data_IF_571411269263
#
_entry.id   IF_571411269263
#
_cell.length_a   1.000
_cell.length_b   1.000
_cell.length_c   1.000
_cell.angle_alpha   90.00
_cell.angle_beta   90.00
_cell.angle_gamma   90.00
#
_symmetry.space_group_name_H-M   'P 1'
#
loop_
_entity.id
_entity.type
_entity.pdbx_description
1 polymer ?
#
# COMPACT_ATOMS: atom_id res chain seq x y z
N UNK A 1 -11.19 15.56 -22.19
CA UNK A 1 -11.00 16.05 -21.03
C UNK A 1 -12.31 17.09 -19.90
N UNK A 2 -11.19 18.10 -20.32
CA UNK A 2 -11.34 18.95 -20.06
C UNK A 2 -13.41 20.00 -20.22
N UNK A 3 -13.61 19.40 -20.94
CA UNK A 3 -14.98 19.59 -21.27
C UNK A 3 -15.92 18.62 -20.71
N UNK A 4 -15.82 17.46 -19.72
CA UNK A 4 -16.46 16.50 -18.98
C UNK A 4 -16.69 16.59 -17.26
N UNK A 5 -17.70 16.83 -17.38
CA UNK A 5 -17.98 16.72 -15.63
C UNK A 5 -17.93 15.39 -15.37
N UNK A 6 -17.77 15.18 -13.95
CA UNK A 6 -17.72 14.20 -13.51
C UNK A 6 -18.65 13.26 -13.58
N UNK A 7 -18.70 12.09 -14.12
CA UNK A 7 -20.18 11.33 -14.53
C UNK A 7 -20.53 10.87 -13.30
N UNK A 8 -21.78 11.47 -13.26
CA UNK A 8 -23.07 11.37 -12.32
C UNK A 8 -24.09 9.93 -12.08
N UNK A 9 -24.38 9.59 -13.23
CA UNK A 9 -25.17 8.44 -13.57
C UNK A 9 -24.56 7.75 -14.20
N UNK A 10 -24.84 6.08 -14.62
CA UNK A 10 -24.49 5.02 -15.43
C UNK A 10 -24.32 5.50 -16.62
N UNK A 11 -25.63 6.38 -17.43
CA UNK A 11 -25.53 6.36 -18.83
C UNK A 11 -24.31 7.50 -18.62
N UNK A 12 -24.01 8.32 -18.45
CA UNK A 12 -23.02 9.29 -18.80
C UNK A 12 -21.78 8.49 -18.08
N UNK A 13 -21.12 8.02 -17.73
CA UNK A 13 -20.50 7.02 -17.06
C UNK A 13 -20.01 5.74 -18.62
N UNK A 14 -20.90 5.84 -18.90
CA UNK A 14 -21.11 4.69 -20.17
C UNK A 14 -20.90 5.28 -21.17
N UNK A 15 -21.21 6.56 -21.46
CA UNK A 15 -20.28 7.47 -22.92
C UNK A 15 -18.84 7.93 -22.63
N UNK A 16 -18.78 8.17 -21.15
CA UNK A 16 -17.52 8.47 -20.72
C UNK A 16 -16.73 7.25 -21.14
N UNK A 17 -16.80 6.04 -20.99
CA UNK A 17 -15.98 4.96 -21.29
C UNK A 17 -15.57 4.63 -22.67
N UNK A 18 -16.87 5.11 -23.43
CA UNK A 18 -16.98 4.78 -24.99
C UNK A 18 -16.04 5.92 -25.79
N UNK A 19 -15.69 7.19 -25.28
CA UNK A 19 -15.28 8.11 -25.41
C UNK A 19 -13.69 7.83 -24.98
N UNK A 20 -13.27 7.13 -24.14
CA UNK A 20 -12.41 6.50 -23.76
C UNK A 20 -11.89 5.83 -24.52
N UNK A 21 -12.36 4.79 -24.59
CA UNK A 21 -11.81 3.27 -25.59
C UNK A 21 -11.67 3.66 -26.99
N UNK A 22 -12.33 4.82 -27.44
CA UNK A 22 -12.20 5.39 -28.58
C UNK A 22 -10.91 6.37 -28.54
N UNK A 23 -10.86 6.51 -27.54
CA UNK A 23 -8.97 7.39 -27.74
C UNK A 23 -7.80 6.94 -27.55
N UNK A 24 -7.96 5.69 -26.78
CA UNK A 24 -7.29 4.94 -26.22
C UNK A 24 -7.22 3.69 -26.88
N UNK A 25 -7.80 3.58 -28.52
CA UNK A 25 -8.17 2.58 -29.55
C UNK A 25 -6.82 2.49 -30.04
N UNK A 26 -5.78 1.37 -30.18
CA UNK A 26 -4.94 1.19 -31.20
C UNK A 26 -3.80 0.66 -31.13
N UNK A 27 -2.68 0.52 -31.51
CA UNK A 27 -1.35 -0.65 -31.23
C UNK A 27 -0.46 -0.26 -30.62
N UNK A 28 -1.01 0.81 -29.20
CA UNK A 28 0.35 0.93 -28.15
C UNK A 28 -0.69 0.22 -26.86
N UNK A 29 -0.48 -0.42 -25.95
CA UNK A 29 -0.54 -0.26 -24.73
C UNK A 29 -0.69 0.38 -23.89
N UNK A 30 -1.27 0.00 -23.13
CA UNK A 30 -2.00 1.18 -21.96
C UNK A 30 -2.20 0.31 -20.76
N UNK A 31 -1.74 0.98 -19.67
CA UNK A 31 -1.68 0.54 -18.59
C UNK A 31 -2.06 1.56 -17.26
N UNK A 32 -3.17 1.56 -17.09
CA UNK A 32 -3.79 2.60 -15.90
C UNK A 32 -3.81 1.77 -14.41
N UNK A 33 -3.34 2.91 -13.87
CA UNK A 33 -3.21 1.68 -12.22
C UNK A 33 -3.66 2.75 -11.42
N UNK A 34 -4.92 2.16 -10.43
CA UNK A 34 -5.75 2.95 -9.48
C UNK A 34 -5.21 2.23 -8.42
N UNK A 35 -4.27 2.61 -7.35
CA UNK A 35 -3.89 2.49 -6.09
C UNK A 35 -4.85 2.90 -4.83
N UNK A 36 -4.61 1.49 -3.93
CA UNK A 36 -5.82 2.03 -2.68
C UNK A 36 -7.01 2.20 -3.01
N UNK A 37 -7.70 1.39 -3.69
CA UNK A 37 -9.16 1.32 -4.62
C UNK A 37 -10.02 1.17 -3.26
N UNK A 38 -9.62 0.69 -2.26
CA UNK A 38 -10.93 0.77 -0.49
C UNK A 38 -10.93 1.69 -0.13
N UNK A 39 -10.11 2.68 -0.79
CA UNK A 39 -10.73 4.22 0.19
C UNK A 39 -11.72 4.83 -0.53
N UNK A 40 -12.25 4.21 -1.41
CA UNK A 40 -13.34 4.93 -2.30
C UNK A 40 -14.46 4.08 -1.78
N UNK A 41 -15.57 4.72 -0.98
CA UNK A 41 -16.22 4.23 -0.07
C UNK A 41 -17.77 4.36 -1.23
N UNK A 42 -18.14 4.85 -2.32
CA UNK A 42 -19.06 4.82 -2.89
C UNK A 42 -19.26 3.48 -4.09
N UNK A 43 -19.82 2.79 -3.85
CA UNK A 43 -20.16 1.41 -4.47
C UNK A 43 -20.38 2.23 -6.43
N UNK A 44 -20.90 3.56 -6.51
CA UNK A 44 -20.95 3.25 -7.81
C UNK A 44 -19.78 3.58 -8.34
N UNK A 45 -18.85 3.77 -7.99
CA UNK A 45 -17.43 3.68 -8.47
C UNK A 45 -16.88 2.24 -8.87
N UNK A 46 -17.31 1.65 -8.19
CA UNK A 46 -16.69 -0.15 -8.76
C UNK A 46 -17.86 -0.44 -10.09
N UNK A 47 -19.12 -0.21 -9.94
CA UNK A 47 -20.13 -0.13 -10.72
C UNK A 47 -19.31 0.26 -12.48
N UNK A 48 -18.90 1.96 -11.88
CA UNK A 48 -18.26 2.58 -13.27
C UNK A 48 -17.08 1.75 -13.75
N UNK A 49 -16.13 0.66 -12.72
CA UNK A 49 -14.81 0.27 -13.02
C UNK A 49 -15.51 -1.05 -14.36
N UNK A 50 -16.53 -1.54 -13.32
CA UNK A 50 -16.96 -2.87 -14.39
C UNK A 50 -17.29 -2.30 -15.71
N UNK A 51 -18.11 -1.28 -15.82
CA UNK A 51 -18.88 -0.75 -16.99
C UNK A 51 -17.79 -0.22 -17.85
N UNK A 52 -16.61 -0.13 -17.55
CA UNK A 52 -15.66 0.77 -18.56
C UNK A 52 -14.13 -0.46 -18.83
N UNK A 53 -14.43 -1.60 -17.96
CA UNK A 53 -13.85 -3.20 -18.16
C UNK A 53 -14.04 -3.26 -19.52
N UNK A 54 -15.61 -3.28 -19.35
CA UNK A 54 -16.06 -4.31 -20.57
C UNK A 54 -16.29 -3.40 -21.67
N UNK A 55 -15.95 -2.26 -21.84
CA UNK A 55 -15.56 -1.53 -23.03
C UNK A 55 -14.34 -1.43 -23.47
N UNK A 56 -13.30 -0.82 -22.71
CA UNK A 56 -11.91 -0.79 -22.94
C UNK A 56 -11.35 -1.88 -24.02
N UNK A 57 -10.83 -1.19 -25.18
CA UNK A 57 -10.04 -2.19 -26.62
C UNK A 57 -9.13 -2.77 -25.27
N UNK A 58 -8.61 -4.23 -26.22
CA UNK A 58 -8.15 -5.29 -25.39
C UNK A 58 -6.34 -4.65 -25.43
N UNK A 59 -5.85 -3.40 -26.02
CA UNK A 59 -4.92 -2.84 -25.81
C UNK A 59 -4.95 -2.05 -24.22
N UNK A 60 -5.75 -1.70 -23.88
CA UNK A 60 -5.69 -0.97 -22.33
C UNK A 60 -5.88 -1.70 -21.31
N UNK A 61 -5.57 -1.89 -20.61
CA UNK A 61 -5.15 -2.37 -19.10
C UNK A 61 -5.38 -2.16 -17.98
N UNK A 62 -6.14 -2.38 -17.08
CA UNK A 62 -6.80 -1.78 -15.95
C UNK A 62 -6.36 -2.22 -14.61
N UNK A 63 -5.46 -2.15 -13.91
CA UNK A 63 -4.65 -2.27 -12.64
C UNK A 63 -4.83 -2.19 -11.58
N UNK A 64 -6.07 -2.50 -10.52
CA UNK A 64 -6.44 -2.01 -9.46
C UNK A 64 -5.76 -2.63 -8.50
N UNK A 65 -5.60 -1.75 -6.97
CA UNK A 65 -5.01 -2.38 -6.32
C UNK A 65 -5.85 -2.21 -5.06
N UNK A 66 -6.31 -3.12 -3.88
CA UNK A 66 -7.35 -2.72 -2.93
C UNK A 66 -6.83 -4.03 -1.82
N UNK A 67 -7.14 -3.63 -0.87
CA UNK A 67 -7.24 -4.46 0.71
C UNK A 67 -8.36 -4.97 0.65
N UNK A 68 -9.54 -4.38 -0.04
CA UNK A 68 -10.78 -5.35 0.31
C UNK A 68 -10.81 -6.03 -1.14
N UNK A 69 -11.85 -6.93 -1.18
CA UNK A 69 -12.82 -7.27 -2.03
C UNK A 69 -13.95 -6.41 -2.49
N UNK A 70 -13.58 -5.62 -3.50
CA UNK A 70 -14.74 -4.25 -4.32
C UNK A 70 -15.55 -5.01 -5.22
N UNK A 71 -15.45 -5.99 -5.88
CA UNK A 71 -16.33 -6.75 -7.19
C UNK A 71 -17.01 -7.89 -6.09
N UNK A 72 -18.40 -7.37 -6.49
CA UNK A 72 -19.35 -8.48 -6.06
C UNK A 72 -19.07 -9.63 -7.16
N UNK A 73 -19.90 -11.17 -6.32
CA UNK A 73 -19.63 -11.80 -7.44
C UNK A 73 -20.22 -11.92 -8.69
N UNK A 74 -21.30 -11.27 -9.06
CA UNK A 74 -22.44 -11.10 -9.89
C UNK A 74 -21.64 -10.38 -11.36
N UNK A 75 -20.84 -9.08 -10.59
CA UNK A 75 -19.41 -8.04 -11.11
C UNK A 75 -18.13 -9.18 -11.82
N UNK A 76 -17.91 -10.29 -10.66
CA UNK A 76 -16.96 -11.05 -11.44
C UNK A 76 -17.22 -12.01 -12.57
N UNK A 77 -17.83 -12.79 -12.42
CA UNK A 77 -19.19 -13.48 -12.84
C UNK A 77 -19.24 -12.68 -14.65
N UNK A 78 -19.73 -11.53 -14.38
CA UNK A 78 -20.10 -10.86 -15.60
C UNK A 78 -18.41 -10.16 -16.35
N UNK A 79 -17.68 -10.08 -16.21
CA UNK A 79 -16.22 -9.55 -16.79
C UNK A 79 -15.77 -10.65 -16.85
N UNK A 80 -15.94 -11.91 -16.30
CA UNK A 80 -15.53 -13.34 -17.41
C UNK A 80 -14.18 -13.20 -17.27
N UNK A 81 -13.68 -13.62 -18.44
CA UNK A 81 -12.05 -13.99 -18.70
C UNK A 81 -11.54 -12.50 -19.13
N UNK A 82 -12.12 -11.64 -19.04
CA UNK A 82 -11.19 -9.96 -18.99
C UNK A 82 -10.73 -9.76 -17.54
N UNK A 83 -11.18 -10.32 -16.59
CA UNK A 83 -10.80 -10.53 -15.31
C UNK A 83 -10.16 -11.38 -14.80
N UNK A 84 -8.69 -10.59 -14.52
CA UNK A 84 -7.77 -11.56 -13.74
C UNK A 84 -7.23 -11.20 -12.28
N UNK A 85 -7.98 -12.13 -11.33
CA UNK A 85 -7.48 -11.48 -10.51
C UNK A 85 -6.58 -12.13 -9.49
N UNK A 86 -5.54 -11.17 -9.02
CA UNK A 86 -4.24 -11.67 -7.80
C UNK A 86 -4.34 -11.44 -6.61
N UNK A 87 -4.09 -12.32 -5.87
CA UNK A 87 -4.66 -12.41 -4.48
C UNK A 87 -3.84 -12.72 -4.00
N UNK A 88 -3.74 -12.38 -2.16
CA UNK A 88 -2.32 -12.72 -1.36
C UNK A 88 -1.56 -14.03 -1.55
N UNK A 89 -2.10 -15.48 -1.92
CA UNK A 89 -1.19 -16.43 -2.13
C UNK A 89 -0.29 -16.08 -3.63
N UNK A 90 -0.75 -15.31 -4.29
CA UNK A 90 -0.54 -14.91 -5.87
C UNK A 90 1.31 -14.11 -5.30
N UNK A 91 0.75 -13.52 -4.03
CA UNK A 91 1.96 -12.16 -3.94
C UNK A 91 2.79 -12.74 -3.27
N UNK A 92 2.77 -13.80 -2.51
CA UNK A 92 3.63 -14.52 -1.26
C UNK A 92 4.78 -15.16 -2.39
N UNK A 93 5.79 -15.31 -1.99
CA UNK A 93 7.32 -15.47 -2.51
C UNK A 93 7.11 -16.89 -2.45
N UNK A 94 7.41 -17.78 -3.10
CA UNK A 94 7.57 -19.12 -3.25
C UNK A 94 9.83 -19.33 -2.87
N UNK A 95 10.02 -20.44 -2.74
CA UNK A 95 11.67 -20.83 -2.30
C UNK A 95 12.19 -20.37 -3.18
N UNK A 96 11.78 -20.20 -4.78
CA UNK A 96 12.58 -20.30 -6.17
C UNK A 96 12.44 -18.86 -6.07
N UNK A 97 11.59 -18.07 -5.69
CA UNK A 97 11.15 -16.38 -6.05
C UNK A 97 12.10 -15.77 -4.93
N UNK A 98 12.16 -16.22 -4.03
CA UNK A 98 13.02 -15.84 -2.82
C UNK A 98 14.18 -15.89 -2.85
N UNK A 99 14.93 -17.09 -3.18
CA UNK A 99 16.11 -17.22 -3.84
C UNK A 99 16.71 -16.21 -4.58
N UNK A 100 15.77 -15.82 -6.02
CA UNK A 100 15.85 -15.28 -6.67
C UNK A 100 15.95 -13.81 -6.29
N UNK A 101 14.79 -13.03 -5.21
CA UNK A 101 15.07 -11.94 -4.93
C UNK A 101 16.00 -11.38 -3.88
N UNK A 102 16.54 -12.16 -3.30
CA UNK A 102 17.48 -12.21 -2.01
C UNK A 102 19.54 -12.26 -3.08
N UNK A 103 19.26 -12.44 -4.07
CA UNK A 103 20.51 -12.83 -5.22
C UNK A 103 20.78 -11.11 -5.45
N UNK A 104 19.03 -10.66 -6.18
CA UNK A 104 19.05 -9.49 -6.95
C UNK A 104 19.03 -8.23 -5.62
N UNK A 105 19.03 -8.77 -4.33
CA UNK A 105 19.09 -7.31 -3.56
C UNK A 105 20.58 -7.78 -3.01
N UNK A 106 21.18 -8.53 -3.77
CA UNK A 106 23.22 -8.72 -3.36
C UNK A 106 23.26 -9.64 -2.12
N UNK A 107 22.11 -10.19 -1.56
CA UNK A 107 22.68 -11.57 -0.85
C UNK A 107 22.67 -12.69 -0.73
N UNK A 108 23.24 -13.42 -0.51
CA UNK A 108 23.64 -14.98 -0.89
C UNK A 108 22.84 -15.92 -0.09
N UNK A 109 22.32 -16.44 -0.11
CA UNK A 109 21.27 -17.02 1.26
C UNK A 109 21.42 -19.00 1.05
N UNK A 110 21.84 -19.63 2.25
CA UNK A 110 22.05 -21.38 1.69
C UNK A 110 20.30 -21.55 1.76
N UNK A 111 20.25 -22.73 1.25
CA UNK A 111 18.77 -23.29 0.74
C UNK A 111 17.86 -23.19 2.49
N UNK A 112 19.00 -23.75 3.57
CA UNK A 112 18.62 -23.47 5.04
C UNK A 112 17.95 -22.05 5.39
N UNK A 113 17.98 -21.15 4.98
CA UNK A 113 18.45 -19.58 5.51
C UNK A 113 16.86 -19.04 4.88
N UNK A 114 16.89 -19.81 3.49
CA UNK A 114 15.92 -19.41 2.34
C UNK A 114 14.44 -20.28 3.08
N UNK A 115 14.66 -21.41 3.59
CA UNK A 115 13.73 -21.71 4.38
C UNK A 115 13.30 -21.77 6.09
N UNK A 116 14.39 -21.10 6.17
CA UNK A 116 13.66 -20.23 7.81
C UNK A 116 13.32 -19.26 7.37
N UNK A 117 13.84 -18.01 6.42
CA UNK A 117 13.17 -16.95 6.00
C UNK A 117 11.16 -17.17 5.60
N UNK A 118 11.67 -17.86 4.76
CA UNK A 118 10.05 -18.47 4.41
C UNK A 118 9.09 -18.94 5.13
N UNK A 119 9.81 -19.43 6.88
CA UNK A 119 8.59 -19.97 7.68
C UNK A 119 8.28 -18.70 8.53
N UNK A 120 9.33 -17.57 8.24
CA UNK A 120 9.09 -16.69 9.77
C UNK A 120 8.65 -15.57 9.03
N UNK A 121 8.14 -15.34 7.77
CA UNK A 121 7.73 -14.35 6.83
C UNK A 121 6.39 -14.75 6.26
N UNK A 122 6.08 -16.27 6.09
CA UNK A 122 5.34 -16.50 5.13
C UNK A 122 5.18 -16.74 3.60
N UNK A 123 6.46 -16.24 3.38
CA UNK A 123 6.47 -15.40 2.12
C UNK A 123 5.89 -13.96 1.59
N UNK A 124 5.73 -13.48 2.81
CA UNK A 124 5.04 -11.86 2.62
C UNK A 124 6.77 -10.80 2.02
N UNK A 125 6.37 -10.67 1.28
CA UNK A 125 6.99 -9.50 0.53
C UNK A 125 8.17 -7.96 1.73
N UNK A 126 7.41 -8.14 2.13
CA UNK A 126 7.57 -7.13 3.09
C UNK A 126 8.46 -7.53 4.29
N UNK A 127 8.05 -8.39 5.03
CA UNK A 127 8.90 -9.11 5.53
C UNK A 127 10.07 -9.76 5.10
N UNK A 128 10.18 -10.17 3.74
CA UNK A 128 11.29 -10.74 3.63
C UNK A 128 11.84 -9.71 2.90
N UNK A 129 12.09 -8.71 2.44
CA UNK A 129 13.16 -7.41 2.27
C UNK A 129 13.88 -7.01 3.77
N UNK A 130 13.05 -6.91 4.57
CA UNK A 130 12.82 -6.27 6.23
C UNK A 130 14.15 -7.18 6.84
N UNK A 131 14.19 -8.82 6.61
CA UNK A 131 14.52 -9.89 6.91
C UNK A 131 15.73 -9.15 5.93
N UNK A 132 15.89 -9.52 4.84
CA UNK A 132 17.88 -9.02 3.97
C UNK A 132 18.23 -8.29 4.31
N UNK A 133 17.74 -6.89 5.05
CA UNK A 133 17.81 -5.62 5.30
C UNK A 133 18.98 -6.02 6.70
N UNK A 134 18.35 -6.23 7.66
CA UNK A 134 18.99 -6.81 8.83
C UNK A 134 20.23 -7.97 8.48
N UNK A 135 19.51 -8.90 7.44
CA UNK A 135 20.90 -9.72 7.22
C UNK A 135 22.33 -9.20 6.84
N UNK A 136 21.88 -7.61 5.76
CA UNK A 136 22.55 -6.86 5.28
C UNK A 136 23.59 -6.26 5.93
N UNK A 137 22.76 -5.76 7.01
CA UNK A 137 23.47 -5.04 8.42
C UNK A 137 24.16 -6.20 9.28
N UNK A 138 23.60 -7.14 9.72
CA UNK A 138 23.94 -8.05 11.14
C UNK A 138 25.17 -9.22 10.19
N UNK A 139 24.74 -9.60 9.67
CA UNK A 139 25.72 -10.63 8.73
C UNK A 139 24.73 -11.78 8.90
N UNK A 140 23.32 -12.02 9.80
CA UNK A 140 22.87 -13.01 10.27
C UNK A 140 21.21 -12.47 10.19
N UNK A 141 20.14 -13.35 9.68
CA UNK A 141 19.08 -13.75 9.87
C UNK A 141 18.50 -13.47 11.37
N UNK A 142 17.22 -12.80 11.15
CA UNK A 142 16.85 -12.48 12.74
C UNK A 142 16.67 -13.81 13.46
N UNK A 143 16.44 -13.84 14.75
CA UNK A 143 15.69 -15.57 15.16
C UNK A 143 14.11 -15.38 14.63
N UNK A 144 13.53 -16.79 14.60
CA UNK A 144 12.30 -17.17 14.03
C UNK A 144 11.31 -16.65 15.31
N UNK A 145 11.62 -15.82 16.12
CA UNK A 145 10.54 -15.07 16.93
C UNK A 145 10.72 -13.60 16.95
N UNK A 146 11.33 -13.22 16.17
CA UNK A 146 11.07 -11.78 15.88
C UNK A 146 9.79 -11.14 15.70
N UNK A 147 8.94 -10.27 16.11
CA UNK A 147 7.76 -9.81 15.71
C UNK A 147 7.83 -8.87 14.53
N UNK A 148 7.44 -9.40 12.71
CA UNK A 148 7.17 -8.57 11.95
C UNK A 148 7.76 -7.14 12.38
N UNK A 149 6.39 -6.62 13.45
CA UNK A 149 6.41 -5.47 13.65
C UNK A 149 7.56 -4.84 14.51
N UNK A 150 8.15 -5.49 15.21
CA UNK A 150 9.61 -5.34 16.02
C UNK A 150 10.44 -5.17 15.37
N UNK A 151 10.53 -6.23 14.26
CA UNK A 151 11.56 -5.79 12.67
C UNK A 151 11.01 -4.66 12.33
N UNK A 152 10.05 -4.56 12.06
CA UNK A 152 9.50 -2.90 11.06
C UNK A 152 9.96 -1.87 11.59
N UNK A 153 9.64 -1.59 13.34
CA UNK A 153 9.89 -1.05 13.73
C UNK A 153 11.03 -0.26 14.21
N UNK A 154 12.45 -1.35 14.46
CA UNK A 154 13.42 -1.42 14.19
C UNK A 154 14.44 -0.76 12.99
N UNK A 155 13.25 -1.61 11.69
CA UNK A 155 13.64 -0.96 10.25
C UNK A 155 13.59 0.94 10.02
N UNK A 156 12.44 0.84 10.54
CA UNK A 156 11.45 1.80 9.91
C UNK A 156 11.60 3.11 11.24
N UNK A 157 11.41 2.96 12.11
CA UNK A 157 10.78 3.86 13.69
C UNK A 157 12.30 4.39 14.20
N UNK A 158 12.77 3.20 14.62
CA UNK A 158 13.54 3.44 15.93
C UNK A 158 15.08 4.33 14.92
N UNK A 159 14.84 4.10 13.66
CA UNK A 159 16.08 5.55 12.89
C UNK A 159 15.88 6.48 13.03
N UNK A 160 14.60 6.99 13.61
CA UNK A 160 14.09 8.51 13.08
C UNK A 160 14.49 9.15 13.94
N UNK A 161 14.49 10.63 13.72
CA UNK A 161 14.86 11.37 14.81
C UNK A 161 13.74 11.49 15.88
N UNK A 162 14.36 11.26 17.03
CA UNK A 162 13.21 11.10 18.35
C UNK A 162 12.00 12.34 17.90
N UNK A 163 11.90 13.04 17.68
CA UNK A 163 10.43 14.26 17.21
C UNK A 163 9.67 13.58 16.10
N UNK A 164 10.24 13.05 14.97
CA UNK A 164 8.89 12.31 14.56
C UNK A 164 8.84 11.08 15.01
N UNK A 165 9.73 9.99 15.50
CA UNK A 165 9.12 8.72 16.30
C UNK A 165 8.15 9.07 17.82
N UNK A 166 8.18 10.63 17.85
CA UNK A 166 6.65 10.29 19.40
C UNK A 166 5.71 10.87 18.77
N UNK A 167 6.24 11.68 17.28
CA UNK A 167 4.59 12.20 16.22
C UNK A 167 4.09 10.83 15.58
N UNK A 168 5.28 9.76 15.47
CA UNK A 168 4.28 8.63 14.40
C UNK A 168 3.70 7.76 15.40
N UNK A 169 3.94 8.08 16.78
CA UNK A 169 3.45 7.11 17.64
C UNK A 169 1.84 7.41 18.19
N UNK A 170 2.10 8.61 18.39
CA UNK A 170 0.96 9.55 18.93
C UNK A 170 -0.33 9.73 17.80
N UNK A 171 0.22 9.91 16.52
CA UNK A 171 -0.56 10.67 15.36
C UNK A 171 -1.10 9.06 15.01
N UNK A 172 -0.31 7.92 14.72
CA UNK A 172 -0.53 6.84 14.46
C UNK A 172 -1.69 6.42 14.98
N UNK A 173 -2.45 6.72 15.66
CA UNK A 173 -3.77 6.36 16.87
C UNK A 173 -5.04 6.93 15.80
N UNK A 174 -4.73 7.64 15.10
CA UNK A 174 -5.49 8.63 13.58
C UNK A 174 -6.06 7.63 12.99
N UNK A 175 -6.97 6.89 12.22
CA UNK A 175 -6.94 7.00 10.96
C UNK A 175 -6.95 7.87 9.93
N UNK A 176 -7.47 8.74 9.75
CA UNK A 176 -7.10 10.13 9.04
C UNK A 176 -6.77 11.53 9.85
N UNK A 177 -5.62 12.42 9.48
CA UNK A 177 -5.97 13.76 9.95
C UNK A 177 -5.40 14.76 9.20
N UNK A 178 -5.23 16.22 9.96
CA UNK A 178 -4.92 17.59 9.13
C UNK A 178 -3.79 17.87 9.93
N UNK A 179 -3.05 18.76 9.15
CA UNK A 179 -2.08 18.88 9.90
C UNK A 179 -2.41 20.14 11.30
N UNK A 180 -3.30 20.72 11.59
CA UNK A 180 -4.15 21.49 12.02
C UNK A 180 -4.19 20.33 13.58
N UNK A 181 -5.16 19.53 13.25
CA UNK A 181 -5.17 18.39 14.40
C UNK A 181 -4.06 17.77 14.88
N UNK A 182 -2.87 17.32 14.15
CA UNK A 182 -1.92 17.24 14.43
C UNK A 182 -0.97 17.82 15.44
N UNK A 183 -0.97 19.28 14.92
CA UNK A 183 -0.38 20.20 15.47
C UNK A 183 -0.97 20.36 17.14
N UNK A 184 -2.32 20.71 17.19
CA UNK A 184 -3.24 20.63 18.70
C UNK A 184 -3.01 18.99 19.28
N UNK A 185 -2.78 18.11 18.52
CA UNK A 185 -3.00 16.79 19.61
C UNK A 185 -1.07 16.93 20.16
N UNK A 186 0.06 16.90 19.43
CA UNK A 186 1.09 17.10 19.53
C UNK A 186 1.93 18.26 20.03
N UNK A 187 1.05 19.67 20.23
CA UNK A 187 1.66 21.09 20.94
C UNK A 187 2.89 21.19 19.98
N UNK A 188 3.04 20.71 18.71
CA UNK A 188 4.04 21.05 17.25
C UNK A 188 4.08 22.22 16.58
N UNK A 189 4.86 23.25 16.65
CA UNK A 189 4.39 24.14 15.62
C UNK A 189 5.27 23.89 14.59
N UNK A 190 5.81 22.91 14.41
CA UNK A 190 6.76 22.37 12.83
C UNK A 190 5.68 21.43 12.40
N UNK A 191 4.71 20.93 12.74
CA UNK A 191 3.68 20.24 11.81
C UNK A 191 4.14 20.04 10.77
N UNK A 192 3.71 21.26 10.14
CA UNK A 192 3.46 21.10 8.24
C UNK A 192 5.11 20.96 8.07
N UNK A 193 5.65 21.20 8.98
CA UNK A 193 7.27 21.27 8.19
C UNK A 193 7.77 19.46 8.04
N UNK A 194 7.22 18.88 9.30
CA UNK A 194 7.62 17.72 9.48
C UNK A 194 6.67 16.49 8.83
N UNK A 195 5.66 16.64 8.81
CA UNK A 195 5.20 16.20 7.44
C UNK A 195 5.07 16.54 6.15
N UNK A 196 5.31 17.23 6.13
CA UNK A 196 6.49 17.73 3.88
C UNK A 196 7.49 16.77 4.12
N UNK A 197 8.29 16.91 5.44
CA UNK A 197 9.53 15.83 5.27
C UNK A 197 9.37 14.27 5.31
N UNK A 198 8.61 14.02 6.04
CA UNK A 198 7.88 12.06 6.24
C UNK A 198 7.35 11.60 4.78
N UNK A 199 6.97 12.92 4.16
CA UNK A 199 6.07 12.72 2.71
C UNK A 199 7.07 12.26 1.66
N UNK A 200 8.10 13.39 1.86
CA UNK A 200 8.91 13.70 1.09
C UNK A 200 9.74 12.44 0.86
N UNK A 201 10.52 11.87 2.42
CA UNK A 201 11.00 10.99 2.57
C UNK A 201 10.20 9.01 2.37
N UNK A 202 9.43 8.84 1.93
CA UNK A 202 8.18 8.13 2.23
C UNK A 202 8.17 7.44 2.98
N UNK A 203 8.28 8.41 4.63
CA UNK A 203 8.12 7.94 5.90
C UNK A 203 6.44 7.35 5.54
N UNK A 204 6.10 6.60 5.14
CA UNK A 204 4.82 5.74 5.01
C UNK A 204 3.58 6.74 5.75
N UNK A 205 3.67 7.40 4.97
CA UNK A 205 2.78 9.02 5.81
C UNK A 205 2.06 9.31 3.98
N UNK A 206 1.66 9.48 3.66
CA UNK A 206 0.37 9.72 2.48
C UNK A 206 -0.43 11.03 3.15
N UNK A 207 -0.40 12.23 2.04
CA UNK A 207 -1.23 13.45 1.70
C UNK A 207 -2.05 13.06 0.68
N UNK A 208 -3.39 13.35 0.92
CA UNK A 208 -5.02 12.73 -0.01
C UNK A 208 -5.70 13.66 -0.80
N UNK A 209 -6.19 13.08 -1.31
CA UNK A 209 -6.10 14.06 -2.57
C UNK A 209 -7.17 15.06 -2.74
N UNK A 210 -7.66 15.47 -1.55
CA UNK A 210 -7.98 16.99 -0.85
C UNK A 210 -6.74 18.03 -0.63
N UNK A 211 -6.10 17.66 -0.74
CA UNK A 211 -4.33 18.44 -0.19
C UNK A 211 -4.23 18.38 1.27
N UNK A 212 -4.92 18.41 2.13
CA UNK A 212 -5.46 18.62 3.28
C UNK A 212 -5.10 17.50 4.32
N UNK A 213 -5.66 16.47 4.08
CA UNK A 213 -5.48 15.13 4.72
C UNK A 213 -4.55 14.22 5.11
N UNK A 214 -3.71 13.68 5.83
CA UNK A 214 -2.55 12.56 5.87
C UNK A 214 -3.42 11.14 6.54
N UNK A 215 -3.01 10.85 5.86
CA UNK A 215 -2.70 8.79 6.18
C UNK A 215 -1.63 8.19 6.57
N UNK A 216 -1.35 7.83 7.48
CA UNK A 216 -0.17 6.70 7.80
C UNK A 216 -1.07 5.12 6.87
N UNK A 217 0.42 4.35 6.58
CA UNK A 217 0.19 3.57 5.72
C UNK A 217 -0.12 2.57 6.84
N UNK A 218 -0.92 1.42 6.92
CA UNK A 218 -1.17 0.31 7.47
C UNK A 218 -0.23 -0.31 8.20
N UNK A 219 1.09 -0.32 7.80
CA UNK A 219 1.84 -1.21 8.89
C UNK A 219 2.94 -0.09 9.68
N UNK A 220 2.66 1.25 9.43
CA UNK A 220 2.96 2.51 10.32
C UNK A 220 2.11 2.37 11.53
N UNK A 221 0.63 2.69 11.48
CA UNK A 221 -0.07 2.61 12.16
C UNK A 221 -0.14 1.51 13.05
N UNK A 222 -0.09 0.30 12.72
CA UNK A 222 -0.65 -1.01 13.63
C UNK A 222 1.18 -0.95 14.58
N UNK A 223 2.66 -0.72 13.85
CA UNK A 223 3.53 -0.51 14.73
C UNK A 223 3.58 0.69 15.37
N UNK A 224 2.89 1.85 15.67
CA UNK A 224 2.72 2.77 16.18
C UNK A 224 1.74 2.77 17.42
N UNK A 225 0.62 1.63 17.09
CA UNK A 225 0.18 1.43 18.16
C UNK A 225 0.11 0.54 19.25
N UNK A 226 1.06 -0.29 18.57
CA UNK A 226 2.01 -1.00 19.67
C UNK A 226 3.08 -0.35 20.46
N UNK A 227 3.96 0.54 19.78
CA UNK A 227 4.48 1.31 20.66
C UNK A 227 3.95 2.10 21.88
N UNK A 228 2.93 2.22 21.60
CA UNK A 228 2.18 3.44 22.69
C UNK A 228 1.53 2.56 23.33
N UNK A 229 1.11 1.15 23.00
CA UNK A 229 0.88 0.34 24.14
C UNK A 229 1.64 0.21 25.12
N UNK A 230 2.97 -0.07 24.65
CA UNK A 230 3.93 -0.53 25.24
C UNK A 230 4.31 0.70 26.03
N UNK A 231 4.35 1.64 25.57
CA UNK A 231 4.64 2.78 26.61
C UNK A 231 3.89 3.55 27.67
N UNK A 232 2.45 2.67 27.37
CA UNK A 232 1.73 2.54 28.82
C UNK A 232 1.58 1.79 30.08
N UNK A 233 2.32 0.43 29.51
CA UNK A 233 3.03 -0.93 30.45
C UNK A 233 3.91 0.10 31.39
N UNK A 234 4.69 0.91 31.14
CA UNK A 234 6.06 1.54 32.37
C UNK A 234 5.67 2.54 32.55
N UNK A 235 4.77 3.28 32.71
CA UNK A 235 4.01 4.04 33.92
C UNK A 235 3.16 3.46 34.52
#
# INVERSE_FOLDING_TARGET
FEEYECPSDPASGGLFADDLSHLLAGETDYYIFIDDFHLLTDARISEFLCTLSRRIPENVHLVVASRDRFLSGGAVVGLGGKLHQITVDHLRLNHTELSVYAHLCGTQLSDRQIESLLHSSEGWFSAVYLNLCAFAEQGELPDNHSDIYEMFSAAMIDPLPEIQREFLVVMGLADEFSAEMAKFITENEDTKQLLSAMTKQNAFVSRLTDGVTYRFHHMMKECAERAFMAMDKEK
#
